data_IF_542412133658
#
_entry.id   IF_542412133658
#
_cell.length_a   1.000
_cell.length_b   1.000
_cell.length_c   1.000
_cell.angle_alpha   90.00
_cell.angle_beta   90.00
_cell.angle_gamma   90.00
#
_symmetry.space_group_name_H-M   'P 1'
#
loop_
_entity.id
_entity.type
_entity.pdbx_description
1 polymer ?
#
# COMPACT_ATOMS: atom_id res chain seq x y z
N UNK A 1 -16.27 -7.43 20.30
CA UNK A 1 -16.61 -6.51 21.99
C UNK A 1 -15.19 -6.42 22.38
N UNK A 2 -14.80 -5.42 22.67
CA UNK A 2 -13.57 -5.59 24.13
C UNK A 2 -14.54 -5.12 25.36
N UNK A 3 -14.17 -6.09 26.14
CA UNK A 3 -14.56 -5.41 27.60
C UNK A 3 -14.07 -5.50 28.43
N UNK A 4 -14.21 -5.58 29.81
CA UNK A 4 -13.49 -5.19 31.18
C UNK A 4 -12.22 -4.44 30.66
N UNK A 5 -12.44 -3.00 30.29
CA UNK A 5 -11.36 -2.25 30.33
C UNK A 5 -10.35 -1.60 32.11
N UNK A 6 -9.52 -1.60 32.21
CA UNK A 6 -8.71 -1.56 33.43
C UNK A 6 -7.93 -0.15 33.21
N UNK A 7 -8.43 0.83 34.58
CA UNK A 7 -7.14 2.36 34.32
C UNK A 7 -5.62 1.32 33.70
N UNK A 8 -4.76 2.26 33.13
CA UNK A 8 -3.72 1.64 32.81
C UNK A 8 -2.93 3.18 32.45
N UNK A 9 -1.41 2.76 33.24
CA UNK A 9 -0.74 4.44 33.23
C UNK A 9 0.38 3.57 32.63
N UNK A 10 0.88 4.41 31.59
CA UNK A 10 2.47 4.05 31.27
C UNK A 10 3.35 5.01 31.60
N UNK A 11 4.74 4.47 32.89
CA UNK A 11 5.45 5.77 32.95
C UNK A 11 6.78 5.51 31.80
N UNK A 12 6.10 6.03 30.65
CA UNK A 12 7.33 5.65 29.33
C UNK A 12 8.16 7.77 29.88
N UNK A 13 9.26 7.11 29.58
CA UNK A 13 9.90 8.97 29.36
C UNK A 13 9.45 9.46 28.07
N UNK A 14 8.87 8.77 27.57
CA UNK A 14 8.41 9.18 25.82
C UNK A 14 7.23 9.25 25.52
N UNK A 15 6.14 9.85 26.84
CA UNK A 15 4.76 10.09 27.12
C UNK A 15 4.60 11.10 26.15
N UNK A 16 5.25 12.27 26.55
CA UNK A 16 4.78 13.16 26.07
C UNK A 16 5.02 13.39 24.47
N UNK A 17 5.90 12.74 24.06
CA UNK A 17 6.25 12.52 22.67
C UNK A 17 5.19 11.96 21.63
N UNK A 18 4.43 10.97 22.49
CA UNK A 18 4.04 9.82 21.80
C UNK A 18 2.79 10.31 21.76
N UNK A 19 1.94 11.38 22.78
CA UNK A 19 0.81 12.08 23.07
C UNK A 19 1.06 12.87 21.62
N UNK A 20 1.35 13.69 21.27
CA UNK A 20 2.23 14.51 20.45
C UNK A 20 1.81 13.47 19.13
N UNK A 21 2.46 12.89 18.84
CA UNK A 21 2.91 12.04 17.69
C UNK A 21 1.41 11.36 17.40
N UNK A 22 0.49 10.39 18.18
CA UNK A 22 -0.81 10.66 18.55
C UNK A 22 -1.77 11.31 17.94
N UNK A 23 -1.74 12.34 18.26
CA UNK A 23 -2.62 13.79 17.82
C UNK A 23 -2.39 14.41 16.27
N UNK A 24 -1.07 13.89 15.53
CA UNK A 24 -0.74 14.23 14.56
C UNK A 24 -0.67 13.00 12.96
N UNK A 25 -0.88 11.97 14.06
CA UNK A 25 -1.28 10.67 13.19
C UNK A 25 -2.41 10.77 13.07
N UNK A 26 -3.40 11.17 14.07
CA UNK A 26 -5.34 11.07 14.44
C UNK A 26 -5.78 12.22 13.02
N UNK A 27 -5.26 13.13 12.80
CA UNK A 27 -5.54 14.38 11.98
C UNK A 27 -5.01 13.39 10.88
N UNK A 28 -3.70 13.08 10.39
CA UNK A 28 -3.35 12.37 9.44
C UNK A 28 -4.49 11.40 8.49
N UNK A 29 -4.96 10.28 9.76
CA UNK A 29 -5.32 9.51 9.30
C UNK A 29 -7.29 10.35 8.90
N UNK A 30 -7.31 10.87 9.82
CA UNK A 30 -8.73 11.42 9.64
C UNK A 30 -8.71 12.12 7.56
N UNK A 31 -7.46 12.71 7.48
CA UNK A 31 -8.04 13.30 6.21
C UNK A 31 -7.65 12.41 5.05
N UNK A 32 -7.11 11.51 5.38
CA UNK A 32 -6.39 10.57 4.09
C UNK A 32 -6.97 9.05 3.89
N UNK A 33 -7.80 8.63 4.98
CA UNK A 33 -8.19 6.86 5.71
C UNK A 33 -9.51 6.83 6.11
N UNK A 34 -11.04 7.06 5.07
CA UNK A 34 -12.34 7.57 5.51
C UNK A 34 -12.67 6.42 6.70
N UNK A 35 -11.99 5.14 6.34
CA UNK A 35 -12.24 4.21 8.01
C UNK A 35 -11.00 3.95 8.65
N UNK A 36 -10.35 4.85 8.65
CA UNK A 36 -8.94 4.72 9.01
C UNK A 36 -9.00 4.73 10.64
N UNK A 37 -8.16 4.11 11.34
CA UNK A 37 -7.62 3.79 12.59
C UNK A 37 -5.98 3.76 13.09
N UNK A 38 -5.94 4.67 13.92
CA UNK A 38 -4.43 4.77 14.07
C UNK A 38 -3.88 4.12 15.66
N UNK A 39 -3.01 3.81 16.03
CA UNK A 39 -2.64 3.58 17.36
C UNK A 39 -1.05 3.57 17.09
N UNK A 40 -0.94 4.41 18.38
CA UNK A 40 0.58 4.95 18.89
C UNK A 40 0.74 4.81 20.31
N UNK A 41 2.25 3.66 20.46
CA UNK A 41 2.79 2.88 21.32
C UNK A 41 4.10 3.76 21.67
N UNK A 42 4.75 3.88 22.82
CA UNK A 42 6.21 3.89 23.00
C UNK A 42 6.77 3.08 24.08
N UNK A 43 7.84 2.73 23.80
CA UNK A 43 8.85 2.33 24.28
C UNK A 43 10.04 2.86 25.17
N UNK A 44 10.84 2.77 25.79
CA UNK A 44 12.19 3.09 26.47
C UNK A 44 12.68 4.49 25.24
N UNK A 45 13.23 3.83 23.98
CA UNK A 45 13.52 4.50 23.26
C UNK A 45 13.02 4.41 21.62
N UNK A 46 11.84 4.05 21.65
CA UNK A 46 11.30 3.99 20.11
C UNK A 46 9.40 4.47 20.02
N UNK A 47 9.15 5.14 19.19
CA UNK A 47 7.69 5.14 18.93
C UNK A 47 7.14 4.12 17.69
N UNK A 48 6.46 3.27 18.05
CA UNK A 48 5.52 2.66 17.30
C UNK A 48 4.76 3.45 16.72
N UNK A 49 3.67 3.38 15.72
CA UNK A 49 2.64 3.66 14.58
C UNK A 49 2.07 2.48 13.90
N UNK A 50 0.69 2.35 14.19
CA UNK A 50 0.27 1.09 13.39
C UNK A 50 -1.17 2.25 12.93
N UNK A 51 -1.15 2.39 11.37
CA UNK A 51 -2.34 2.51 10.79
C UNK A 51 -2.75 1.47 10.23
N UNK A 52 -4.48 1.19 9.79
CA UNK A 52 -5.42 0.66 9.38
C UNK A 52 -6.89 1.38 9.13
N UNK A 53 -6.79 0.99 7.94
CA UNK A 53 -8.08 1.22 6.76
C UNK A 53 -8.68 -0.11 6.40
N UNK A 54 -9.64 -0.41 6.20
CA UNK A 54 -10.48 -1.42 5.73
C UNK A 54 -11.57 -1.08 5.14
N UNK A 55 -11.95 -1.80 4.21
CA UNK A 55 -13.20 -1.26 3.27
C UNK A 55 -13.92 -2.93 2.64
N UNK A 56 -14.94 -3.12 3.40
CA UNK A 56 -15.53 -4.47 3.09
C UNK A 56 -16.98 -4.00 2.17
N UNK A 57 -16.94 -4.66 1.08
CA UNK A 57 -18.49 -4.08 0.48
C UNK A 57 -18.64 -5.87 0.16
N UNK A 58 -18.99 -6.55 0.57
CA UNK A 58 -19.50 -8.05 0.18
C UNK A 58 -20.74 -8.28 -0.91
N UNK A 59 -21.41 -7.24 -1.01
CA UNK A 59 -22.86 -7.18 -1.98
C UNK A 59 -21.64 -7.17 -3.35
N UNK A 60 -21.11 -5.67 -3.04
CA UNK A 60 -20.59 -5.39 -4.76
C UNK A 60 -18.87 -6.65 -4.96
N UNK A 61 -18.88 -8.31 -4.29
CA UNK A 61 -18.13 -9.21 -4.23
C UNK A 61 -16.03 -8.51 -3.89
N UNK A 62 -16.50 -7.32 -3.40
CA UNK A 62 -15.08 -6.59 -3.00
C UNK A 62 -14.44 -6.43 -1.74
N UNK A 63 -13.03 -6.98 -1.69
CA UNK A 63 -12.83 -6.19 0.09
C UNK A 63 -11.38 -5.49 -0.35
N UNK A 64 -11.13 -4.20 0.51
CA UNK A 64 -9.84 -3.64 0.37
C UNK A 64 -8.93 -3.51 2.10
N UNK A 65 -8.14 -3.58 2.29
CA UNK A 65 -7.19 -2.97 2.95
C UNK A 65 -6.09 -3.05 3.58
N UNK A 66 -5.53 -1.34 3.80
CA UNK A 66 -4.78 -0.75 3.97
C UNK A 66 -3.97 -1.01 5.28
N UNK A 67 -2.52 -1.61 5.46
CA UNK A 67 -1.91 -1.86 6.99
C UNK A 67 -0.38 -0.95 6.41
N UNK A 68 -0.08 -0.03 7.67
CA UNK A 68 0.84 0.74 7.85
C UNK A 68 1.18 0.33 8.91
N UNK A 69 3.17 0.22 9.17
CA UNK A 69 3.22 -0.17 10.54
C UNK A 69 4.76 0.91 10.56
N UNK A 70 5.13 1.66 11.61
CA UNK A 70 6.00 2.85 11.26
C UNK A 70 7.10 2.33 12.73
N UNK A 71 8.49 2.50 13.10
CA UNK A 71 9.13 2.23 13.75
C UNK A 71 9.99 3.54 14.15
N UNK A 72 9.73 4.66 15.11
CA UNK A 72 10.66 5.82 15.16
C UNK A 72 11.83 5.59 15.93
N UNK A 73 12.87 5.37 16.21
CA UNK A 73 13.99 5.29 16.98
C UNK A 73 14.46 6.37 17.41
N UNK A 74 14.39 6.91 18.63
CA UNK A 74 14.64 8.44 19.10
C UNK A 74 16.11 8.55 19.24
N UNK A 75 16.97 7.67 18.89
CA UNK A 75 18.21 7.25 19.47
C UNK A 75 19.48 7.79 18.40
N UNK A 76 18.52 6.75 16.71
CA UNK A 76 19.29 7.01 15.76
C UNK A 76 18.55 8.21 14.46
N UNK A 77 17.09 8.41 15.49
CA UNK A 77 16.46 9.24 14.04
C UNK A 77 15.99 8.41 12.90
N UNK A 78 16.23 7.21 13.04
CA UNK A 78 15.99 6.39 11.73
C UNK A 78 14.30 6.25 12.26
N UNK A 79 13.60 6.05 10.85
CA UNK A 79 11.83 6.03 10.44
C UNK A 79 12.05 4.47 9.78
N UNK A 80 11.99 3.30 10.24
CA UNK A 80 11.32 2.13 9.42
C UNK A 80 10.01 2.05 9.41
N UNK A 81 9.21 1.86 8.13
CA UNK A 81 8.03 1.71 7.93
C UNK A 81 7.86 0.53 7.40
N UNK A 82 6.79 -0.37 7.18
CA UNK A 82 6.38 -1.15 6.56
C UNK A 82 4.82 -0.98 5.92
N UNK A 83 4.63 -1.17 4.67
CA UNK A 83 3.06 -0.63 4.30
C UNK A 83 2.89 -1.67 3.43
N UNK A 84 1.40 -2.67 3.60
CA UNK A 84 0.86 -3.48 2.89
C UNK A 84 -0.18 -3.19 2.84
N UNK A 85 -0.94 -3.44 1.55
CA UNK A 85 -2.10 -3.47 0.78
C UNK A 85 -2.80 -4.55 0.02
N UNK A 86 -4.07 -5.05 0.76
CA UNK A 86 -4.40 -5.80 -0.10
C UNK A 86 -5.89 -5.62 -0.73
N UNK A 87 -5.88 -6.36 -2.07
CA UNK A 87 -7.35 -6.23 -2.14
C UNK A 87 -8.08 -7.54 -2.75
N UNK A 88 -8.84 -8.10 -2.85
CA UNK A 88 -9.54 -9.18 -3.26
C UNK A 88 -10.87 -8.59 -4.04
N UNK A 89 -11.03 -9.13 -5.43
CA UNK A 89 -12.06 -8.64 -5.83
C UNK A 89 -12.77 -10.37 -6.94
N UNK A 90 -13.56 -10.79 -6.60
CA UNK A 90 -14.43 -12.10 -6.55
C UNK A 90 -15.46 -11.95 -6.98
N UNK A 91 -16.42 -11.40 -7.74
CA UNK A 91 -17.56 -11.19 -8.85
C UNK A 91 -17.10 -12.20 -10.50
N UNK A 92 -18.31 -13.34 -10.40
CA UNK A 92 -17.44 -14.27 -11.26
C UNK A 92 -15.83 -14.42 -11.92
N UNK A 93 -15.18 -14.57 -10.96
CA UNK A 93 -14.01 -15.22 -10.62
C UNK A 93 -13.25 -14.91 -9.05
N UNK A 94 -11.83 -14.56 -8.98
CA UNK A 94 -10.91 -14.58 -7.91
C UNK A 94 -9.96 -13.76 -8.62
N UNK A 95 -9.60 -12.31 -8.13
CA UNK A 95 -8.56 -11.15 -8.32
C UNK A 95 -7.76 -10.44 -7.39
N UNK A 96 -6.74 -11.37 -6.86
CA UNK A 96 -6.49 -10.78 -5.61
C UNK A 96 -5.24 -9.20 -6.12
N UNK A 97 -5.06 -8.18 -5.43
CA UNK A 97 -3.88 -7.37 -5.00
C UNK A 97 -3.22 -7.89 -3.39
N UNK A 98 -1.64 -8.33 -3.87
CA UNK A 98 -1.11 -8.47 -2.51
C UNK A 98 0.34 -7.82 -3.00
N UNK A 99 0.63 -6.15 -2.16
CA UNK A 99 1.56 -5.25 -2.28
C UNK A 99 2.33 -4.65 -0.79
N UNK A 100 3.23 -5.21 -0.72
CA UNK A 100 4.27 -5.21 0.53
C UNK A 100 5.56 -4.44 0.12
N UNK A 101 5.45 -3.05 0.75
CA UNK A 101 6.64 -2.21 0.98
C UNK A 101 7.49 -1.93 2.51
N UNK A 102 8.27 -2.53 2.22
CA UNK A 102 9.38 -1.51 3.50
C UNK A 102 10.62 -0.35 3.62
N UNK A 103 10.52 0.32 4.11
CA UNK A 103 11.14 1.72 4.04
C UNK A 103 12.09 1.89 5.06
N UNK A 104 13.19 2.16 5.12
CA UNK A 104 13.89 3.05 6.48
C UNK A 104 14.08 4.44 5.76
N UNK A 105 13.78 5.19 6.35
CA UNK A 105 13.74 6.86 6.30
C UNK A 105 14.01 7.59 7.52
N UNK A 106 14.83 8.85 7.58
CA UNK A 106 15.99 9.33 8.31
C UNK A 106 14.94 10.70 9.02
N UNK A 107 14.56 10.73 10.29
CA UNK A 107 14.09 12.04 10.61
C UNK A 107 15.14 13.10 11.72
N UNK A 108 14.85 14.41 10.78
CA UNK A 108 16.08 15.33 11.83
C UNK A 108 15.68 15.54 12.75
N UNK A 109 16.16 15.11 13.77
CA UNK A 109 16.25 15.43 15.65
C UNK A 109 15.48 17.16 15.99
N UNK A 110 14.68 17.35 16.62
CA UNK A 110 14.51 18.38 16.79
C UNK A 110 14.42 18.52 18.47
N UNK A 111 14.61 19.67 19.24
CA UNK A 111 14.66 19.59 20.22
C UNK A 111 13.07 19.96 20.85
N UNK A 112 12.38 20.36 19.98
CA UNK A 112 10.80 20.70 20.43
C UNK A 112 9.89 19.14 19.95
N UNK A 113 9.05 18.79 20.71
CA UNK A 113 8.66 17.33 20.99
C UNK A 113 7.31 17.44 19.95
N UNK A 114 6.59 19.52 19.84
CA UNK A 114 5.85 18.94 18.81
C UNK A 114 6.16 18.72 17.36
N UNK A 115 7.11 19.91 17.12
CA UNK A 115 7.73 19.57 16.01
C UNK A 115 8.40 18.71 15.18
N UNK A 116 9.17 17.93 16.47
CA UNK A 116 9.43 16.12 16.09
C UNK A 116 8.41 15.82 15.47
N UNK A 117 7.05 15.71 16.47
CA UNK A 117 6.52 14.44 16.10
C UNK A 117 5.30 15.19 14.41
N UNK A 118 5.04 16.20 14.07
CA UNK A 118 5.12 16.55 12.79
C UNK A 118 5.52 16.53 11.59
N UNK A 119 7.16 16.47 11.98
CA UNK A 119 8.11 15.60 11.23
C UNK A 119 8.06 14.12 10.80
N UNK A 120 7.80 13.52 11.86
CA UNK A 120 7.48 12.15 11.65
C UNK A 120 6.24 11.74 10.91
N UNK A 121 5.08 12.07 11.25
CA UNK A 121 4.04 11.89 10.65
C UNK A 121 3.94 12.87 9.04
N UNK A 122 5.05 13.93 8.28
CA UNK A 122 5.04 14.35 7.64
C UNK A 122 6.05 13.07 6.33
N UNK A 123 6.78 12.66 6.92
CA UNK A 123 7.57 11.50 6.54
C UNK A 123 7.19 10.28 5.88
N UNK A 124 5.93 9.96 7.14
CA UNK A 124 5.06 8.71 7.02
C UNK A 124 3.94 9.50 5.66
N UNK A 125 3.58 10.49 6.10
CA UNK A 125 2.46 10.93 4.66
C UNK A 125 3.17 10.86 3.47
N UNK A 126 4.41 11.69 3.37
CA UNK A 126 5.15 11.68 2.12
C UNK A 126 5.21 10.28 1.32
N UNK A 127 5.74 9.31 2.04
CA UNK A 127 6.06 7.87 1.93
C UNK A 127 4.34 7.03 1.12
N UNK A 128 3.64 7.52 2.33
CA UNK A 128 2.56 6.76 1.78
C UNK A 128 1.49 7.10 0.43
N UNK A 129 1.98 8.45 0.14
CA UNK A 129 1.84 9.00 -1.15
C UNK A 129 2.28 8.79 -2.17
N UNK A 130 3.48 8.68 -1.62
CA UNK A 130 4.54 8.67 -2.95
C UNK A 130 4.26 6.77 -3.44
N UNK A 131 4.03 6.32 -2.24
CA UNK A 131 3.72 4.79 -2.72
C UNK A 131 2.69 4.32 -3.52
N UNK A 132 1.24 4.96 -2.79
CA UNK A 132 0.00 4.98 -3.47
C UNK A 132 0.35 5.60 -4.93
N UNK A 133 1.38 6.62 -5.68
CA UNK A 133 1.19 7.21 -6.55
C UNK A 133 2.15 5.91 -7.55
N UNK A 134 3.11 5.05 -7.38
CA UNK A 134 3.87 4.57 -7.73
C UNK A 134 3.03 3.07 -8.03
N UNK A 135 1.73 2.53 -7.14
CA UNK A 135 0.94 1.58 -7.16
C UNK A 135 0.19 1.75 -8.70
N UNK A 136 -0.41 3.10 -8.81
CA UNK A 136 -1.01 3.28 -9.77
C UNK A 136 -0.30 3.43 -10.94
N UNK A 137 0.92 3.80 -10.63
CA UNK A 137 1.75 4.09 -12.07
C UNK A 137 2.61 2.81 -12.89
N UNK A 138 2.23 1.78 -11.61
CA UNK A 138 2.99 0.07 -11.79
C UNK A 138 1.67 -0.34 -12.32
N UNK A 139 0.73 -0.15 -12.04
CA UNK A 139 -1.09 -0.52 -12.77
C UNK A 139 -1.06 -0.09 -14.05
N UNK A 140 -0.74 1.25 -14.54
CA UNK A 140 -0.71 1.46 -15.94
C UNK A 140 -0.04 0.91 -16.78
N UNK A 141 1.74 0.47 -16.05
CA UNK A 141 2.24 0.10 -16.93
C UNK A 141 2.07 -1.66 -17.34
N UNK A 142 1.50 -2.41 -16.58
CA UNK A 142 1.48 -3.59 -16.44
C UNK A 142 0.12 -3.59 -17.55
N UNK A 143 -0.73 -2.51 -17.08
CA UNK A 143 -1.82 -3.00 -18.93
C UNK A 143 -1.18 -2.25 -19.72
N UNK A 144 -0.45 -1.55 -20.14
CA UNK A 144 -0.34 -1.34 -21.58
C UNK A 144 1.32 -1.90 -21.78
N UNK A 145 1.97 -3.00 -21.61
CA UNK A 145 3.15 -3.46 -21.65
C UNK A 145 3.26 -5.20 -21.26
N UNK A 146 2.81 -5.38 -20.03
CA UNK A 146 2.70 -6.53 -19.40
C UNK A 146 1.58 -7.93 -19.74
N UNK A 147 0.63 -7.15 -19.75
CA UNK A 147 -0.51 -8.17 -20.18
C UNK A 147 -0.49 -7.97 -21.90
N UNK A 148 -0.16 -7.29 -22.43
CA UNK A 148 -0.21 -7.34 -24.03
C UNK A 148 0.89 -8.16 -24.50
N UNK A 149 2.15 -8.10 -23.46
CA UNK A 149 3.25 -9.12 -23.90
C UNK A 149 3.14 -10.64 -23.76
N UNK A 150 2.00 -10.72 -22.55
CA UNK A 150 1.27 -12.05 -22.63
C UNK A 150 0.32 -12.80 -24.03
N UNK A 151 -0.82 -11.67 -23.91
CA UNK A 151 -1.31 -11.74 -24.60
C UNK A 151 -2.38 -10.78 -25.75
N UNK A 152 -1.51 -10.48 -26.79
CA UNK A 152 -2.69 -9.68 -27.61
C UNK A 152 -3.82 -9.59 -27.74
N UNK A 153 -4.67 -8.58 -27.87
CA UNK A 153 -6.24 -8.81 -28.20
C UNK A 153 -6.67 -9.25 -29.61
N UNK A 154 -5.91 -8.51 -30.24
CA UNK A 154 -5.61 -9.35 -32.31
C UNK A 154 -4.51 -9.68 -32.52
N UNK A 155 -4.09 -10.59 -33.27
CA UNK A 155 -3.17 -11.08 -34.13
C UNK A 155 -2.40 -9.72 -35.06
N UNK A 156 -1.23 -10.26 -35.29
CA UNK A 156 -0.65 -8.97 -35.66
C UNK A 156 -1.30 -8.11 -36.59
N UNK A 157 -1.54 -9.13 -37.58
CA UNK A 157 -2.45 -8.70 -38.88
C UNK A 157 -3.76 -7.63 -37.96
N UNK A 158 -3.67 -7.38 -37.06
CA UNK A 158 -5.37 -6.87 -36.24
C UNK A 158 -6.52 -6.87 -37.00
N UNK A 159 -6.79 -8.43 -37.83
CA UNK A 159 -7.86 -9.02 -38.13
C UNK A 159 -8.36 -10.39 -37.19
N UNK A 160 -9.94 -10.38 -36.72
CA UNK A 160 -9.80 -11.94 -36.27
C UNK A 160 -9.62 -13.07 -36.76
N UNK A 161 -8.83 -14.20 -36.31
CA UNK A 161 -8.46 -15.88 -37.20
C UNK A 161 -9.61 -15.86 -37.90
N UNK A 162 -9.19 -15.91 -39.16
CA UNK A 162 -10.06 -16.83 -40.11
C UNK A 162 -9.92 -18.14 -40.07
N UNK A 163 -10.86 -18.62 -39.44
CA UNK A 163 -10.41 -19.96 -38.65
C UNK A 163 -10.64 -20.93 -40.65
N UNK A 164 -11.50 -20.50 -41.77
CA UNK A 164 -11.55 -21.30 -42.57
C UNK A 164 -9.95 -20.94 -43.89
N UNK A 165 -9.13 -19.99 -43.33
CA UNK A 165 -8.25 -19.88 -43.71
C UNK A 165 -6.82 -21.03 -43.07
N UNK A 166 -7.19 -21.17 -42.04
CA UNK A 166 -6.15 -21.71 -41.28
C UNK A 166 -6.47 -23.41 -41.11
N UNK A 167 -7.70 -23.96 -41.85
CA UNK A 167 -7.58 -25.13 -41.78
C UNK A 167 -7.22 -25.18 -43.31
N UNK A 168 -6.83 -24.83 -44.36
CA UNK A 168 -6.71 -24.74 -45.75
C UNK A 168 -5.71 -24.02 -45.90
N UNK A 169 -4.25 -23.56 -45.11
CA UNK A 169 -3.58 -22.73 -45.58
C UNK A 169 -2.23 -23.89 -45.19
N UNK A 170 -1.27 -24.62 -46.05
CA UNK A 170 -0.65 -24.81 -45.87
C UNK A 170 1.18 -24.27 -46.26
N UNK A 171 0.87 -24.14 -45.25
CA UNK A 171 2.67 -23.31 -44.29
C UNK A 171 3.90 -23.61 -45.34
N UNK A 172 3.79 -24.90 -45.21
CA UNK A 172 5.29 -25.21 -46.05
C UNK A 172 5.44 -24.87 -47.16
N UNK A 173 4.01 -24.55 -48.14
CA UNK A 173 4.44 -24.41 -49.72
C UNK A 173 5.15 -23.46 -50.19
N UNK A 174 4.93 -22.18 -48.85
CA UNK A 174 5.15 -20.55 -49.66
C UNK A 174 6.40 -20.72 -48.78
N UNK A 175 7.42 -21.22 -47.90
CA UNK A 175 8.52 -21.30 -47.24
C UNK A 175 9.52 -21.83 -48.45
N UNK A 176 9.21 -22.81 -49.02
CA UNK A 176 9.61 -23.43 -49.95
C UNK A 176 10.13 -22.44 -51.33
N UNK A 177 9.61 -21.47 -51.95
CA UNK A 177 9.41 -20.46 -52.34
C UNK A 177 10.33 -19.52 -52.56
N UNK A 178 10.79 -19.12 -51.60
CA UNK A 178 11.72 -18.30 -51.66
C UNK A 178 13.22 -18.76 -51.64
#
# INVERSE_FOLDING_TARGET
TTSEAEEYTTESTLEELRIAVEKECLAYVEDHFPNGVCTVYATETEIAVAVVDNKYNPNNFWNGRWLASWIYDTQSGDLKGTTKVNVHYYEDGNVQLKADKDVTLRVNKKDDQEQLAKAVVKEISTFDKEYQSSMNDSYSDLAENTFKGLRRALPLTRNKMDWNKILNYKIGSELSQK
#
